data_IF_078136635096
#
_entry.id   IF_078136635096
#
_cell.length_a   1.000
_cell.length_b   1.000
_cell.length_c   1.000
_cell.angle_alpha   90.00
_cell.angle_beta   90.00
_cell.angle_gamma   90.00
#
_symmetry.space_group_name_H-M   'P 1'
#
loop_
_entity.id
_entity.type
_entity.pdbx_description
1 polymer ?
#
# COMPACT_ATOMS: atom_id res chain seq x y z
N UNK A 1 -41.86 -63.65 -37.15
CA UNK A 1 -42.05 -63.23 -35.60
C UNK A 1 -41.54 -62.75 -34.99
N UNK A 2 -41.41 -61.58 -34.01
CA UNK A 2 -41.00 -60.83 -33.68
C UNK A 2 -40.79 -61.40 -32.22
N UNK A 3 -39.69 -61.91 -31.60
CA UNK A 3 -39.32 -61.63 -30.33
C UNK A 3 -39.41 -60.20 -29.28
N UNK A 4 -40.43 -60.41 -28.19
CA UNK A 4 -40.54 -59.34 -27.56
C UNK A 4 -39.04 -59.01 -26.77
N UNK A 5 -38.72 -58.13 -26.63
CA UNK A 5 -37.47 -58.07 -25.45
C UNK A 5 -38.04 -57.04 -24.38
N UNK A 6 -38.49 -58.49 -23.46
CA UNK A 6 -38.56 -57.68 -22.00
C UNK A 6 -37.65 -57.63 -21.22
N UNK A 7 -37.84 -56.00 -21.54
CA UNK A 7 -36.73 -54.95 -20.44
C UNK A 7 -37.23 -53.78 -20.19
N UNK A 8 -38.10 -53.91 -19.30
CA UNK A 8 -39.19 -53.09 -18.32
C UNK A 8 -38.88 -53.35 -16.98
N UNK A 9 -37.45 -52.90 -16.54
CA UNK A 9 -37.57 -52.36 -15.11
C UNK A 9 -37.57 -51.12 -14.78
N UNK A 10 -39.19 -50.82 -14.78
CA UNK A 10 -39.56 -49.45 -14.03
C UNK A 10 -38.86 -49.04 -12.70
N UNK A 11 -38.42 -48.63 -12.51
CA UNK A 11 -37.55 -47.80 -11.22
C UNK A 11 -38.63 -48.06 -10.22
N UNK A 12 -38.44 -48.90 -9.11
CA UNK A 12 -40.00 -48.63 -7.98
C UNK A 12 -39.70 -47.88 -6.93
N UNK A 13 -40.85 -47.08 -6.70
CA UNK A 13 -40.97 -46.20 -6.12
C UNK A 13 -39.98 -46.27 -4.78
N UNK A 14 -40.01 -47.37 -4.29
CA UNK A 14 -38.58 -47.45 -3.43
C UNK A 14 -37.50 -47.47 -3.70
N UNK A 15 -36.99 -47.68 -4.59
CA UNK A 15 -35.73 -47.39 -5.67
C UNK A 15 -35.45 -45.90 -5.58
N UNK A 16 -36.56 -45.14 -5.54
CA UNK A 16 -36.65 -43.76 -5.65
C UNK A 16 -36.37 -42.93 -4.15
N UNK A 17 -36.99 -43.74 -3.47
CA UNK A 17 -37.35 -43.19 -2.01
C UNK A 17 -35.81 -43.32 -1.44
N UNK A 18 -35.17 -44.46 -1.84
CA UNK A 18 -33.75 -44.76 -1.43
C UNK A 18 -32.78 -43.30 -1.83
N UNK A 19 -32.81 -43.50 -2.77
CA UNK A 19 -31.74 -43.04 -3.73
C UNK A 19 -31.92 -41.41 -2.97
N UNK A 20 -33.02 -41.17 -2.79
CA UNK A 20 -33.47 -39.32 -2.74
C UNK A 20 -32.70 -39.55 -0.95
N UNK A 21 -33.03 -40.45 -0.34
CA UNK A 21 -32.81 -40.35 1.31
C UNK A 21 -31.16 -40.02 1.09
N UNK A 22 -29.86 -41.11 0.49
CA UNK A 22 -29.09 -40.71 0.15
C UNK A 22 -28.46 -40.19 -0.21
N UNK A 23 -29.15 -39.45 -1.41
CA UNK A 23 -28.67 -38.36 -2.22
C UNK A 23 -28.56 -36.91 -0.72
N UNK A 24 -29.76 -37.31 -0.18
CA UNK A 24 -29.58 -36.22 0.99
C UNK A 24 -28.43 -36.27 2.44
N UNK A 25 -28.65 -37.49 2.48
CA UNK A 25 -27.48 -37.58 3.44
C UNK A 25 -25.89 -37.87 2.97
N UNK A 26 -25.50 -37.95 2.02
CA UNK A 26 -24.41 -37.58 0.77
C UNK A 26 -24.44 -35.72 0.73
N UNK A 27 -25.19 -35.43 0.22
CA UNK A 27 -25.38 -34.24 -0.02
C UNK A 27 -25.24 -33.05 1.69
N UNK A 28 -25.55 -33.22 2.69
CA UNK A 28 -25.30 -32.73 4.04
C UNK A 28 -24.05 -33.40 4.17
N UNK A 29 -23.43 -34.56 3.78
CA UNK A 29 -21.91 -34.78 4.52
C UNK A 29 -20.70 -33.99 3.29
N UNK A 30 -21.36 -34.04 2.58
CA UNK A 30 -20.43 -32.64 1.52
C UNK A 30 -20.34 -31.54 1.85
N UNK A 31 -21.26 -31.10 2.00
CA UNK A 31 -21.60 -29.74 2.40
C UNK A 31 -20.81 -29.48 4.07
N UNK A 32 -20.76 -30.32 4.80
CA UNK A 32 -20.01 -30.16 6.13
C UNK A 32 -18.59 -30.40 6.08
N UNK A 33 -18.48 -31.01 4.24
CA UNK A 33 -16.76 -30.75 4.48
C UNK A 33 -15.99 -29.77 3.46
N UNK A 34 -17.20 -29.20 2.66
CA UNK A 34 -16.68 -28.45 1.43
C UNK A 34 -16.39 -27.00 2.44
N UNK A 35 -17.62 -26.50 3.12
CA UNK A 35 -17.66 -25.32 3.31
C UNK A 35 -16.14 -25.07 4.00
N UNK A 36 -15.69 -25.61 5.27
CA UNK A 36 -14.23 -25.58 5.83
C UNK A 36 -13.67 -26.03 5.33
N UNK A 37 -13.45 -26.45 4.05
CA UNK A 37 -12.25 -26.86 3.04
C UNK A 37 -12.14 -25.38 2.05
N UNK A 38 -13.44 -24.55 1.74
CA UNK A 38 -13.45 -23.82 0.92
C UNK A 38 -13.25 -22.47 1.47
N UNK A 39 -13.21 -22.36 2.67
CA UNK A 39 -12.64 -21.07 3.77
C UNK A 39 -11.05 -21.13 4.29
N UNK A 40 -11.06 -22.50 4.60
CA UNK A 40 -9.48 -22.28 4.88
C UNK A 40 -8.41 -22.74 2.94
N UNK A 41 -8.96 -22.68 2.08
CA UNK A 41 -8.58 -22.88 0.46
C UNK A 41 -8.18 -20.85 0.32
N UNK A 42 -9.70 -20.45 1.12
CA UNK A 42 -9.96 -19.28 0.78
C UNK A 42 -8.56 -17.66 1.62
N UNK A 43 -8.58 -18.63 3.00
CA UNK A 43 -7.80 -18.12 3.78
C UNK A 43 -5.88 -18.16 3.42
N UNK A 44 -5.56 -19.38 2.80
CA UNK A 44 -4.41 -19.51 2.41
C UNK A 44 -4.51 -18.91 0.85
N UNK A 45 -5.26 -18.72 0.42
CA UNK A 45 -4.91 -17.96 -1.03
C UNK A 45 -4.96 -16.62 -0.62
N UNK A 46 -5.53 -15.56 0.23
CA UNK A 46 -5.41 -14.46 0.80
C UNK A 46 -4.23 -13.77 1.91
N UNK A 47 -3.28 -15.20 2.10
CA UNK A 47 -1.96 -15.13 3.01
C UNK A 47 -1.01 -14.95 1.62
N UNK A 48 -0.94 -15.66 0.85
CA UNK A 48 -0.26 -15.90 -0.40
C UNK A 48 0.07 -14.57 -1.34
N UNK A 49 -1.36 -14.35 -1.53
CA UNK A 49 -1.64 -12.74 -2.01
C UNK A 49 -1.20 -11.39 -1.35
N UNK A 50 -0.90 -11.12 0.20
CA UNK A 50 -0.41 -10.64 1.00
C UNK A 50 0.82 -10.45 1.15
N UNK A 51 1.41 -11.72 1.07
CA UNK A 51 2.88 -12.01 1.32
C UNK A 51 3.77 -11.47 -0.19
N UNK A 52 2.90 -12.09 -1.73
CA UNK A 52 3.37 -11.28 -2.72
C UNK A 52 3.11 -9.87 -2.96
N UNK A 53 1.87 -9.48 -2.15
CA UNK A 53 2.20 -7.87 -2.43
C UNK A 53 2.98 -6.90 -1.37
N UNK A 54 3.48 -7.61 0.15
CA UNK A 54 4.51 -7.08 0.69
C UNK A 54 5.93 -7.43 0.18
N UNK A 55 5.91 -8.21 -0.25
CA UNK A 55 7.52 -8.59 -1.16
C UNK A 55 7.46 -7.39 -2.42
N UNK A 56 5.98 -7.35 -3.23
CA UNK A 56 6.60 -6.24 -4.39
C UNK A 56 6.55 -4.85 -3.45
N UNK A 57 5.88 -4.46 -2.36
CA UNK A 57 6.26 -3.05 -2.11
C UNK A 57 7.51 -2.88 -1.34
N UNK A 58 8.17 -3.84 -0.48
CA UNK A 58 9.20 -3.77 -0.14
C UNK A 58 10.39 -3.99 -1.38
N UNK A 59 10.51 -4.32 -2.45
CA UNK A 59 11.12 -4.26 -3.38
C UNK A 59 10.86 -2.62 -4.44
N UNK A 60 9.73 -2.40 -4.17
CA UNK A 60 9.71 -1.34 -4.86
C UNK A 60 10.24 -0.10 -3.60
N UNK A 61 9.59 0.10 -2.39
CA UNK A 61 10.13 0.46 -1.25
C UNK A 61 12.30 0.48 -1.39
N UNK A 62 12.84 -0.53 -2.10
CA UNK A 62 14.15 -0.63 -2.21
C UNK A 62 14.59 -0.23 -2.99
N UNK A 63 14.38 -0.38 -4.09
CA UNK A 63 14.26 -0.01 -6.01
C UNK A 63 14.19 1.76 -6.01
N UNK A 64 13.42 2.36 -4.85
CA UNK A 64 13.24 3.96 -4.88
C UNK A 64 14.58 4.13 -3.73
N UNK A 65 15.08 3.61 -3.04
CA UNK A 65 16.12 3.98 -1.83
C UNK A 65 17.24 3.53 -2.15
N UNK A 66 17.65 3.03 -3.33
CA UNK A 66 18.89 2.07 -3.65
C UNK A 66 19.46 3.43 -4.61
N UNK A 67 19.20 4.37 -5.05
CA UNK A 67 20.01 5.90 -5.70
C UNK A 67 19.43 6.73 -4.95
N UNK A 68 18.97 6.89 -3.61
CA UNK A 68 19.14 7.19 -3.04
C UNK A 68 20.45 8.43 -2.29
N UNK A 69 21.21 9.71 -2.57
CA UNK A 69 21.99 9.94 -2.50
C UNK A 69 21.56 11.70 -2.14
N UNK A 70 20.63 12.31 -2.02
CA UNK A 70 20.56 13.48 -1.55
C UNK A 70 20.29 13.27 0.27
N UNK A 71 19.37 13.89 0.42
CA UNK A 71 18.54 13.91 1.91
C UNK A 71 17.48 13.17 2.15
N UNK A 72 17.83 12.16 3.47
CA UNK A 72 16.75 11.44 3.90
C UNK A 72 16.05 11.71 4.82
N UNK A 73 14.74 12.16 5.22
CA UNK A 73 14.47 12.13 6.46
C UNK A 73 13.42 11.06 6.61
N UNK A 74 13.18 10.68 8.24
CA UNK A 74 12.12 9.65 8.49
C UNK A 74 10.57 10.95 9.41
N UNK A 75 9.82 10.53 8.69
CA UNK A 75 8.82 11.68 9.10
C UNK A 75 7.86 10.97 9.95
N UNK A 76 6.24 11.38 10.24
CA UNK A 76 5.22 10.86 9.95
C UNK A 76 4.12 11.27 9.59
N UNK A 77 3.79 10.75 8.85
CA UNK A 77 2.65 10.64 7.43
C UNK A 77 1.59 10.64 8.19
N UNK A 78 0.65 12.27 7.62
CA UNK A 78 -0.61 12.42 7.98
C UNK A 78 -1.55 11.19 8.08
N UNK A 79 -2.44 11.72 9.64
CA UNK A 79 -3.38 11.05 9.72
C UNK A 79 -5.05 11.49 9.20
N UNK A 80 -6.18 10.20 9.29
CA UNK A 80 -7.20 11.49 8.93
C UNK A 80 -7.80 12.90 9.65
N UNK A 81 -7.53 12.19 10.67
CA UNK A 81 -8.07 12.98 12.57
C UNK A 81 -7.48 15.09 12.34
N UNK A 82 -6.55 14.52 10.92
CA UNK A 82 -5.97 15.82 11.71
C UNK A 82 -5.07 16.18 10.59
N UNK A 83 -5.82 17.42 9.80
CA UNK A 83 -5.44 17.72 8.32
C UNK A 83 -3.99 19.03 8.50
N UNK A 84 -3.39 19.00 9.84
CA UNK A 84 -2.72 20.05 9.80
C UNK A 84 -1.23 19.19 9.76
N UNK A 85 -1.38 17.65 10.21
CA UNK A 85 -0.96 16.67 10.17
C UNK A 85 0.13 16.59 8.62
N UNK A 86 -1.05 16.98 8.01
CA UNK A 86 -0.29 17.03 6.96
C UNK A 86 1.00 17.92 6.25
N UNK A 87 0.93 18.69 7.21
CA UNK A 87 2.50 19.26 7.05
C UNK A 87 3.12 19.43 7.80
N UNK A 88 3.02 18.17 8.68
CA UNK A 88 4.28 17.78 10.15
C UNK A 88 5.36 16.64 9.04
N UNK A 89 5.11 16.45 7.96
CA UNK A 89 5.88 16.24 6.92
C UNK A 89 7.30 16.73 6.48
N UNK A 90 7.05 18.45 5.97
CA UNK A 90 7.84 19.58 6.29
C UNK A 90 8.62 20.01 7.75
N UNK A 91 8.34 19.63 8.20
CA UNK A 91 9.18 19.78 9.88
C UNK A 91 10.51 19.68 9.33
N UNK A 92 11.17 20.47 9.29
CA UNK A 92 12.75 20.48 9.15
C UNK A 92 13.83 20.47 10.28
N UNK A 93 13.12 20.31 11.64
CA UNK A 93 13.83 20.78 12.98
C UNK A 93 14.02 19.28 13.52
N UNK A 94 13.56 18.11 13.30
CA UNK A 94 13.27 17.32 14.41
C UNK A 94 13.90 15.56 13.54
N UNK A 95 15.43 15.14 13.61
CA UNK A 95 15.89 14.10 13.13
C UNK A 95 15.12 12.72 13.89
N UNK A 96 14.13 12.67 13.44
CA UNK A 96 13.54 11.64 13.99
C UNK A 96 14.20 9.93 13.63
N UNK A 97 14.24 8.71 14.52
CA UNK A 97 15.00 7.89 14.26
C UNK A 97 13.61 6.58 14.20
N UNK A 98 12.40 7.08 13.99
CA UNK A 98 11.16 6.05 13.89
C UNK A 98 10.03 7.22 13.56
N UNK A 99 9.29 6.62 12.22
CA UNK A 99 8.13 7.13 11.60
C UNK A 99 7.58 6.09 10.88
N UNK A 100 6.28 6.71 10.00
CA UNK A 100 5.58 6.24 8.91
C UNK A 100 5.29 6.60 7.83
N UNK A 101 6.41 7.49 7.46
CA UNK A 101 6.54 7.96 6.13
C UNK A 101 8.45 8.31 5.48
N UNK A 102 8.58 8.82 4.55
CA UNK A 102 10.10 9.16 4.22
C UNK A 102 10.06 9.95 3.54
N UNK A 103 11.04 11.07 3.64
CA UNK A 103 10.87 12.37 2.90
C UNK A 103 12.17 12.02 2.25
N UNK A 104 12.45 12.57 1.13
CA UNK A 104 13.52 12.79 0.63
C UNK A 104 13.88 14.21 -0.27
N UNK A 105 14.86 14.96 -0.24
CA UNK A 105 14.99 15.37 -0.94
C UNK A 105 16.15 15.43 -2.22
N UNK A 106 15.83 15.18 -3.69
CA UNK A 106 16.77 15.02 -4.37
C UNK A 106 17.11 15.95 -5.21
N UNK A 107 17.14 17.50 -5.60
CA UNK A 107 17.53 18.22 -5.40
C UNK A 107 16.84 19.39 -4.87
N UNK A 108 17.59 20.76 -4.51
CA UNK A 108 17.47 21.67 -3.69
C UNK A 108 15.75 21.66 -3.88
N UNK A 109 14.52 21.91 -4.89
CA UNK A 109 13.48 22.13 -4.54
C UNK A 109 12.75 20.92 -4.79
N UNK A 110 13.11 20.27 -4.63
CA UNK A 110 12.42 18.81 -5.43
C UNK A 110 12.13 18.15 -3.75
N UNK A 111 11.00 17.47 -3.59
CA UNK A 111 10.68 16.74 -2.79
C UNK A 111 10.02 15.93 -2.32
N UNK A 112 10.13 14.42 -2.45
CA UNK A 112 9.70 13.24 -2.36
C UNK A 112 9.03 12.88 -0.94
N UNK A 113 8.09 11.93 -1.40
CA UNK A 113 7.73 11.15 -0.03
C UNK A 113 6.66 10.01 -0.34
N UNK A 114 7.21 9.33 0.35
CA UNK A 114 6.76 7.84 0.41
C UNK A 114 6.15 7.45 1.86
N UNK A 115 4.78 7.18 1.82
CA UNK A 115 3.94 6.88 3.13
C UNK A 115 2.63 6.07 2.40
N UNK A 116 1.93 5.35 3.50
CA UNK A 116 1.00 4.93 3.06
C UNK A 116 0.16 5.14 4.44
N UNK A 117 -0.15 6.50 4.85
CA UNK A 117 -0.85 7.33 5.33
C UNK A 117 -2.34 8.15 4.73
N UNK A 118 -2.26 8.73 5.38
CA UNK A 118 -3.86 9.90 4.54
C UNK A 118 -3.18 10.61 4.46
N UNK A 119 -3.68 10.92 2.57
CA UNK A 119 -3.38 11.92 1.47
C UNK A 119 -3.95 13.11 1.89
N UNK A 120 -3.54 14.09 1.84
CA UNK A 120 -4.36 15.44 2.08
C UNK A 120 -5.06 15.30 0.31
N UNK A 121 -5.78 16.04 0.12
CA UNK A 121 -6.30 16.60 -1.04
C UNK A 121 -4.92 17.21 -1.78
N UNK A 122 -4.77 16.88 -2.89
CA UNK A 122 -3.41 17.07 -4.19
C UNK A 122 -4.27 17.99 -5.45
N UNK A 123 -3.71 19.16 -5.70
CA UNK A 123 -4.11 20.00 -6.69
C UNK A 123 -2.34 20.15 -7.58
N UNK A 124 -2.55 19.77 -9.00
CA UNK A 124 -1.35 20.53 -9.43
C UNK A 124 -1.59 21.20 -10.17
N UNK A 125 -0.70 22.23 -10.30
CA UNK A 125 -1.35 23.89 -10.75
C UNK A 125 -0.19 24.16 -12.36
N UNK A 126 -0.66 24.29 -13.52
CA UNK A 126 0.30 24.45 -14.62
C UNK A 126 -0.10 25.76 -15.19
N UNK A 127 1.16 26.19 -15.41
CA UNK A 127 1.10 27.59 -16.53
C UNK A 127 1.23 26.98 -18.03
N UNK A 128 -0.10 27.50 -18.31
CA UNK A 128 -0.29 27.11 -20.28
C UNK A 128 0.56 27.83 -20.42
N UNK A 129 1.00 27.87 -22.09
CA UNK A 129 1.69 28.80 -22.85
C UNK A 129 0.88 30.07 -23.74
N UNK A 130 -0.09 29.89 -23.16
CA UNK A 130 -1.03 31.41 -23.15
C UNK A 130 -0.74 32.52 -22.00
N UNK A 131 -0.23 31.42 -20.88
CA UNK A 131 -0.01 32.73 -19.22
C UNK A 131 -1.08 32.43 -18.98
N UNK A 132 -2.20 31.23 -19.23
CA UNK A 132 -3.25 31.18 -18.11
C UNK A 132 -2.83 30.07 -17.42
N UNK A 133 -3.65 29.85 -16.02
CA UNK A 133 -3.37 29.07 -15.18
C UNK A 133 -4.53 27.86 -14.87
N UNK A 134 -3.86 26.38 -15.35
CA UNK A 134 -4.96 25.22 -15.02
C UNK A 134 -4.74 24.65 -13.71
N UNK A 135 -5.78 24.18 -13.31
CA UNK A 135 -5.66 23.22 -12.14
C UNK A 135 -6.24 21.87 -12.19
N UNK A 136 -5.42 21.17 -11.85
CA UNK A 136 -5.79 19.53 -12.21
C UNK A 136 -5.91 18.91 -10.54
N UNK A 137 -6.88 18.59 -10.38
CA UNK A 137 -7.17 17.55 -8.87
C UNK A 137 -6.06 16.18 -9.37
N UNK A 138 -5.01 15.82 -8.66
CA UNK A 138 -4.58 14.77 -8.98
C UNK A 138 -4.87 13.62 -7.53
N UNK A 139 -5.31 13.86 -6.52
CA UNK A 139 -6.42 12.95 -5.51
C UNK A 139 -7.40 13.95 -4.99
N UNK A 140 -8.03 13.56 -4.69
CA UNK A 140 -9.31 13.90 -3.47
C UNK A 140 -9.84 13.27 -2.55
N UNK A 141 -9.63 13.25 -1.39
CA UNK A 141 -10.12 12.30 -0.85
C UNK A 141 -11.38 12.07 -0.12
N UNK A 142 -12.01 13.49 -0.71
CA UNK A 142 -13.83 13.40 -0.26
C UNK A 142 -14.72 13.00 -1.87
N UNK A 143 -13.39 12.72 -2.81
CA UNK A 143 -14.03 11.82 -3.81
C UNK A 143 -14.25 10.23 -3.47
N UNK A 144 -15.14 9.26 -3.56
CA UNK A 144 -15.43 8.46 -3.53
C UNK A 144 -14.51 7.06 -4.47
N UNK A 145 -14.18 7.43 -4.78
CA UNK A 145 -13.09 6.89 -6.10
C UNK A 145 -11.54 6.67 -5.67
N UNK A 146 -11.20 7.99 -4.99
CA UNK A 146 -9.57 8.24 -4.13
C UNK A 146 -9.97 7.71 -3.02
N UNK A 147 -11.11 7.63 -2.01
CA UNK A 147 -11.10 7.28 -0.80
C UNK A 147 -11.42 5.68 -0.96
N UNK A 148 -11.43 4.96 -2.33
CA UNK A 148 -10.93 3.82 -1.90
C UNK A 148 -9.29 3.35 -2.01
N UNK A 149 -8.44 4.69 -2.38
CA UNK A 149 -6.88 4.61 -1.90
C UNK A 149 -6.12 4.78 -0.65
N UNK A 150 -7.38 4.98 0.04
CA UNK A 150 -6.43 5.31 1.43
C UNK A 150 -5.57 4.18 1.77
N UNK A 151 -4.41 3.91 2.07
CA UNK A 151 -4.31 3.23 3.11
C UNK A 151 -3.78 2.02 1.97
N UNK A 152 -3.03 2.98 1.00
CA UNK A 152 -1.97 2.36 -0.13
C UNK A 152 -1.15 3.19 -0.12
N UNK A 153 0.10 2.12 -0.77
CA UNK A 153 1.40 2.75 -0.62
C UNK A 153 1.87 4.15 -1.72
N UNK A 154 2.01 5.42 -1.15
CA UNK A 154 2.13 6.78 -2.16
C UNK A 154 3.23 6.73 -1.89
N UNK A 155 3.14 7.49 -3.47
CA UNK A 155 4.90 8.17 -3.89
C UNK A 155 4.13 9.75 -4.21
N UNK A 156 5.00 10.88 -3.75
CA UNK A 156 4.11 12.37 -3.43
C UNK A 156 5.34 13.46 -4.21
N UNK A 157 5.08 13.83 -5.15
CA UNK A 157 6.15 14.49 -5.14
C UNK A 157 5.86 16.42 -5.33
N UNK A 158 6.73 16.86 -4.55
CA UNK A 158 6.45 18.61 -4.60
C UNK A 158 7.77 19.29 -4.96
N UNK A 159 7.17 20.44 -5.30
CA UNK A 159 8.23 21.17 -5.73
C UNK A 159 8.04 22.39 -4.85
N UNK A 160 9.57 22.83 -4.73
CA UNK A 160 9.37 23.58 -3.30
C UNK A 160 9.21 25.11 -4.14
N UNK A 161 8.31 26.21 -3.60
CA UNK A 161 8.55 27.41 -4.52
C UNK A 161 8.82 28.28 -2.98
N UNK A 162 8.86 29.63 -3.39
CA UNK A 162 9.46 31.19 -2.61
C UNK A 162 7.81 31.16 -1.95
N UNK A 163 7.26 30.90 -1.02
CA UNK A 163 6.38 31.54 -0.55
C UNK A 163 6.29 32.86 -0.61
N UNK A 164 4.86 33.73 -0.54
CA UNK A 164 4.66 34.97 -0.95
C UNK A 164 5.70 36.28 0.06
N UNK A 165 5.71 35.74 1.14
CA UNK A 165 6.47 36.53 1.94
C UNK A 165 8.30 36.62 1.74
N UNK A 166 8.49 35.74 1.23
CA UNK A 166 9.83 35.05 1.23
C UNK A 166 10.69 34.47 2.56
N UNK A 167 9.95 34.24 3.61
CA UNK A 167 10.34 33.51 4.77
C UNK A 167 9.37 32.54 5.17
N UNK A 168 8.77 31.92 4.28
CA UNK A 168 8.00 30.17 4.58
C UNK A 168 8.01 29.56 3.01
N UNK A 169 8.88 28.39 2.94
CA UNK A 169 8.61 27.59 1.97
C UNK A 169 7.74 27.15 1.30
N UNK A 170 6.83 27.42 0.37
CA UNK A 170 5.72 26.86 -0.11
C UNK A 170 6.30 25.30 -0.93
N UNK A 171 5.11 24.54 -0.54
CA UNK A 171 5.26 23.00 -1.17
C UNK A 171 4.09 22.88 -1.87
N UNK A 172 4.13 22.90 -3.73
CA UNK A 172 3.50 22.58 -4.39
C UNK A 172 3.43 21.53 -5.15
N UNK A 173 2.17 20.44 -4.89
CA UNK A 173 2.45 18.85 -5.46
C UNK A 173 2.75 19.21 -7.02
N UNK A 174 3.18 18.65 -7.53
CA UNK A 174 3.36 18.19 -8.72
C UNK A 174 3.07 17.13 -9.50
N UNK A 175 3.30 15.78 -8.98
CA UNK A 175 2.93 14.56 -9.00
C UNK A 175 2.49 13.70 -7.79
N UNK A 176 2.08 12.68 -8.57
CA UNK A 176 1.12 11.53 -7.59
C UNK A 176 1.27 10.48 -8.28
N UNK A 177 1.85 9.38 -7.27
CA UNK A 177 1.01 7.81 -7.41
C UNK A 177 1.12 6.66 -7.11
N UNK A 178 0.44 5.67 -6.90
CA UNK A 178 0.30 4.44 -6.06
C UNK A 178 1.35 3.33 -6.87
N UNK A 179 1.98 2.70 -5.61
CA UNK A 179 2.62 1.84 -5.93
C UNK A 179 1.94 0.19 -6.71
N UNK A 180 0.39 0.40 -6.46
CA UNK A 180 -0.06 -0.65 -7.47
C UNK A 180 -1.49 -0.26 -7.68
N UNK A 181 -2.36 -0.90 -8.50
CA UNK A 181 -3.42 -0.34 -8.55
C UNK A 181 -4.70 -0.52 -7.94
N UNK A 182 -5.67 0.26 -8.14
CA UNK A 182 -6.90 0.04 -7.27
C UNK A 182 -7.71 -1.73 -7.58
N UNK A 183 -7.86 -2.19 -5.96
CA UNK A 183 -8.69 -3.73 -6.25
C UNK A 183 -7.51 -4.91 -6.93
N UNK A 184 -6.39 -4.48 -6.87
CA UNK A 184 -5.23 -5.52 -7.22
C UNK A 184 -5.18 -6.57 -6.06
N UNK A 185 -4.56 -7.16 -6.09
CA UNK A 185 -4.66 -8.24 -4.56
C UNK A 185 -5.72 -8.85 -4.00
N UNK A 186 -6.89 -8.61 -4.50
CA UNK A 186 -8.16 -9.49 -3.67
C UNK A 186 -8.71 -7.57 -2.60
N UNK A 187 -8.20 -6.70 -3.23
CA UNK A 187 -8.42 -5.11 -2.72
C UNK A 187 -7.20 -5.18 -1.45
N UNK A 188 -6.42 -5.86 -1.07
CA UNK A 188 -5.42 -5.63 0.18
C UNK A 188 -4.81 -4.35 0.15
N UNK A 189 -4.78 -4.20 1.52
CA UNK A 189 -4.62 -2.72 1.95
C UNK A 189 -2.98 -2.88 2.94
N UNK A 190 -2.52 -1.44 2.61
CA UNK A 190 -0.98 -1.17 3.47
C UNK A 190 -1.72 -1.00 5.24
N UNK A 191 -2.22 -1.81 5.95
CA UNK A 191 -2.48 -1.05 7.66
C UNK A 191 -1.60 -0.23 8.10
N UNK A 192 -0.50 -0.72 8.31
CA UNK A 192 0.66 -0.45 8.91
C UNK A 192 2.02 -0.39 8.05
N UNK A 193 2.79 1.27 8.36
CA UNK A 193 3.96 1.12 7.63
C UNK A 193 4.61 1.78 8.74
N UNK A 194 5.95 1.19 9.29
CA UNK A 194 7.16 2.15 9.73
C UNK A 194 8.28 2.19 9.26
N UNK A 195 8.84 3.13 9.51
CA UNK A 195 10.45 3.03 9.32
C UNK A 195 11.62 3.40 10.53
N UNK A 196 13.09 2.48 10.08
CA UNK A 196 13.46 2.67 11.56
C UNK A 196 14.40 3.24 11.28
N UNK A 197 15.40 4.13 11.39
CA UNK A 197 16.79 4.46 11.37
C UNK A 197 17.71 3.11 11.97
N UNK A 198 18.29 2.40 11.42
CA UNK A 198 18.87 1.03 11.93
C UNK A 198 20.48 1.75 12.16
N UNK A 199 21.14 2.05 10.81
CA UNK A 199 22.61 2.29 10.71
C UNK A 199 22.88 3.41 10.12
N UNK A 200 23.90 4.15 10.55
CA UNK A 200 24.09 5.73 10.46
C UNK A 200 26.02 5.48 10.41
N UNK A 201 26.55 6.83 9.74
CA UNK A 201 27.98 6.92 9.91
C UNK A 201 28.58 8.34 9.37
N UNK A 202 29.41 9.16 10.75
CA UNK A 202 29.39 10.34 10.65
C UNK A 202 30.89 10.60 9.72
N UNK A 203 30.19 11.51 8.46
CA UNK A 203 30.97 12.09 7.98
C UNK A 203 32.48 12.72 8.28
N UNK A 204 33.82 12.57 8.61
CA UNK A 204 34.77 13.55 9.19
C UNK A 204 34.88 14.62 8.48
N UNK A 205 34.35 15.00 7.82
CA UNK A 205 35.15 15.98 7.09
C UNK A 205 33.46 17.42 7.30
N UNK A 206 32.88 16.71 7.40
CA UNK A 206 31.69 17.44 7.31
C UNK A 206 30.75 17.42 8.45
N UNK A 207 31.11 16.40 8.90
CA UNK A 207 30.07 16.23 10.55
C UNK A 207 28.84 15.77 9.88
N UNK A 208 28.13 15.46 8.99
CA UNK A 208 27.30 15.18 7.90
C UNK A 208 26.73 13.54 8.89
N UNK A 209 25.98 13.01 9.24
CA UNK A 209 25.45 11.69 9.60
C UNK A 209 24.71 11.51 8.37
N UNK A 210 25.34 10.04 8.07
CA UNK A 210 24.19 9.36 6.75
C UNK A 210 24.25 8.50 6.94
N UNK A 211 22.52 7.78 6.56
CA UNK A 211 22.01 6.60 6.88
C UNK A 211 22.27 5.54 5.99
N UNK A 212 22.90 4.98 5.94
CA UNK A 212 23.83 3.23 5.78
C UNK A 212 22.76 2.28 5.72
N UNK A 213 21.81 2.14 6.49
CA UNK A 213 20.36 1.23 6.12
C UNK A 213 19.35 1.70 7.64
N UNK A 214 18.33 1.06 6.95
CA UNK A 214 17.06 1.32 7.32
C UNK A 214 16.18 0.04 7.83
N UNK A 215 15.20 -0.11 8.59
CA UNK A 215 14.29 -1.77 8.68
C UNK A 215 12.93 -0.64 8.46
N UNK A 216 12.41 -1.74 7.75
CA UNK A 216 11.06 -1.44 7.51
C UNK A 216 9.98 -2.01 8.45
N UNK A 217 8.66 -2.14 8.88
CA UNK A 217 7.67 -2.96 9.43
C UNK A 217 6.43 -2.42 8.12
N UNK A 218 5.89 -3.71 7.83
CA UNK A 218 5.07 -3.49 6.35
C UNK A 218 3.81 -4.41 7.21
N UNK A 219 2.57 -4.09 7.25
CA UNK A 219 1.47 -4.84 7.56
C UNK A 219 0.43 -4.72 6.43
N UNK A 220 0.21 -5.64 5.51
CA UNK A 220 -0.64 -6.04 4.92
C UNK A 220 -2.30 -6.78 5.31
N UNK A 221 -3.25 -6.16 5.18
CA UNK A 221 -4.55 -6.26 5.57
C UNK A 221 -5.55 -6.43 4.65
N UNK A 222 -6.65 -6.94 4.99
CA UNK A 222 -7.82 -7.00 4.76
C UNK A 222 -8.64 -5.36 4.18
N UNK A 223 -9.38 -5.23 3.45
CA UNK A 223 -10.10 -3.67 3.12
C UNK A 223 -10.57 -3.38 4.54
N UNK A 224 -11.15 -4.37 5.12
CA UNK A 224 -11.28 -4.20 6.75
C UNK A 224 -10.71 -3.60 7.72
N UNK A 225 -9.45 -3.70 7.40
CA UNK A 225 -8.31 -2.81 7.94
C UNK A 225 -7.98 -4.56 9.03
N UNK A 226 -8.15 -5.76 8.88
CA UNK A 226 -7.85 -6.68 9.58
C UNK A 226 -6.31 -7.18 9.13
N UNK A 227 -5.36 -7.21 9.64
CA UNK A 227 -3.97 -7.89 9.42
C UNK A 227 -4.15 -9.40 8.80
N UNK A 228 -3.33 -9.38 7.75
CA UNK A 228 -3.16 -10.78 7.44
C UNK A 228 -1.50 -11.09 7.37
N UNK A 229 -1.14 -10.03 7.09
CA UNK A 229 0.47 -10.44 7.16
C UNK A 229 1.84 -9.65 7.07
N UNK A 230 2.49 -9.48 8.36
CA UNK A 230 3.61 -8.62 8.66
C UNK A 230 4.87 -8.84 8.24
N UNK A 231 5.58 -7.97 7.08
CA UNK A 231 6.71 -8.45 6.41
C UNK A 231 7.89 -7.04 7.60
N UNK A 232 8.67 -7.97 8.02
CA UNK A 232 9.86 -6.86 8.65
C UNK A 232 11.34 -6.86 7.44
N UNK A 233 11.72 -6.30 6.91
CA UNK A 233 12.66 -5.98 5.79
C UNK A 233 13.88 -4.88 6.45
N UNK A 234 14.90 -5.34 6.49
CA UNK A 234 16.36 -4.28 6.59
C UNK A 234 16.74 -3.84 5.20
N UNK A 235 16.99 -2.51 4.69
CA UNK A 235 17.09 -1.77 3.26
C UNK A 235 18.29 -1.34 3.53
N UNK A 236 19.10 -1.79 3.26
CA UNK A 236 20.26 -1.30 2.94
C UNK A 236 20.31 0.32 2.03
N UNK A 237 21.23 1.02 2.58
CA UNK A 237 21.06 2.31 1.58
C UNK A 237 22.59 2.74 1.09
N UNK A 238 22.93 1.91 -0.25
CA UNK A 238 24.11 2.23 -0.89
C UNK A 238 24.60 3.50 -0.99
N UNK A 239 23.54 4.73 -1.48
CA UNK A 239 24.10 6.31 -1.58
C UNK A 239 24.22 6.79 -0.14
N UNK A 240 24.44 6.38 1.01
CA UNK A 240 24.54 6.74 2.23
C UNK A 240 23.94 8.66 2.28
N UNK A 241 22.76 8.35 2.03
CA UNK A 241 22.00 9.60 1.82
C UNK A 241 22.48 10.66 2.98
N UNK A 242 22.37 12.04 3.57
CA UNK A 242 22.51 12.83 4.63
C UNK A 242 21.16 12.53 5.09
N UNK A 243 21.15 12.13 6.76
CA UNK A 243 20.39 11.73 7.47
C UNK A 243 19.43 13.60 8.19
N UNK A 244 18.26 13.48 7.87
CA UNK A 244 18.43 15.06 8.56
C UNK A 244 17.25 14.60 9.76
#
# INVERSE_FOLDING_TARGET
MTTPLNNKKGTTLVELMVCLVLLALFGTAAVTLVKPCAEAYIEVQQLTRAQNLADALTETIRGELADADGTISIVNAATESDADSANNIFIEDVRLTEGTALRFTVESNYTEILDAGYVPKLTATTLNADNTTSTKVLYDPADDTFAELNRYLHMRFYKQTEGKDGKKKEYTTYAYTTAYPNKDYMGLVVSDLAFYARGWKEEKETGKICLTSLSMQLTVAKPDGTPVYTQTAVIPLPGAPEFQ
#
